data_IF_132359972559
#
_entry.id   IF_132359972559
#
_cell.length_a   1.000
_cell.length_b   1.000
_cell.length_c   1.000
_cell.angle_alpha   90.00
_cell.angle_beta   90.00
_cell.angle_gamma   90.00
#
_symmetry.space_group_name_H-M   'P 1'
#
loop_
_entity.id
_entity.type
_entity.pdbx_description
1 polymer ?
#
# COMPACT_ATOMS: atom_id res chain seq x y z
N UNK A 1 -34.13 -11.54 -2.47
CA UNK A 1 -33.25 -12.01 -2.01
C UNK A 1 -32.43 -12.23 -1.12
N UNK A 2 -32.19 -13.04 -0.33
CA UNK A 2 -31.29 -13.60 1.62
C UNK A 2 -30.39 -12.31 1.21
N UNK A 3 -30.07 -12.16 3.08
CA UNK A 3 -29.32 -11.18 3.42
C UNK A 3 -28.23 -11.62 3.43
N UNK A 4 -27.47 -13.17 3.38
CA UNK A 4 -26.08 -13.46 2.57
C UNK A 4 -25.98 -13.54 1.49
N UNK A 5 -27.14 -13.26 0.41
CA UNK A 5 -26.27 -12.97 -1.23
C UNK A 5 -26.81 -11.41 -1.36
N UNK A 6 -26.92 -11.07 -0.80
CA UNK A 6 -27.21 -9.23 -0.77
C UNK A 6 -25.79 -8.87 -0.42
N UNK A 7 -25.30 -9.83 1.21
CA UNK A 7 -23.70 -9.50 1.32
C UNK A 7 -22.87 -9.63 0.22
N UNK A 8 -22.48 -10.91 -0.70
CA UNK A 8 -22.01 -11.71 -1.98
C UNK A 8 -22.31 -10.40 -2.50
N UNK A 9 -23.23 -10.07 -2.82
CA UNK A 9 -23.27 -9.04 -4.11
C UNK A 9 -22.21 -7.69 -3.51
N UNK A 10 -22.86 -7.10 -2.48
CA UNK A 10 -21.77 -5.95 -2.25
C UNK A 10 -20.27 -6.09 -2.21
N UNK A 11 -19.85 -7.62 -1.79
CA UNK A 11 -18.70 -7.43 -1.79
C UNK A 11 -17.93 -8.20 -3.19
N UNK A 12 -18.53 -8.60 -4.12
CA UNK A 12 -18.25 -8.74 -5.40
C UNK A 12 -17.91 -7.20 -6.10
N UNK A 13 -19.07 -6.24 -5.76
CA UNK A 13 -19.19 -4.71 -6.25
C UNK A 13 -18.23 -4.13 -5.60
N UNK A 14 -17.32 -4.21 -4.29
CA UNK A 14 -16.41 -4.09 -3.74
C UNK A 14 -15.22 -4.27 -4.23
N UNK A 15 -14.55 -5.73 -4.25
CA UNK A 15 -13.53 -5.79 -5.30
C UNK A 15 -13.38 -5.38 -6.94
N UNK A 16 -14.59 -5.75 -7.52
CA UNK A 16 -14.72 -4.91 -8.72
C UNK A 16 -14.39 -3.48 -8.65
N UNK A 17 -15.03 -2.66 -7.97
CA UNK A 17 -14.39 -1.49 -8.28
C UNK A 17 -12.72 -1.30 -7.42
N UNK A 18 -12.74 -1.96 -6.35
CA UNK A 18 -11.54 -1.67 -5.89
C UNK A 18 -10.08 -2.07 -7.16
N UNK A 19 -10.75 -3.08 -8.08
CA UNK A 19 -9.55 -3.39 -9.04
C UNK A 19 -9.83 -2.58 -10.02
N UNK A 20 -10.67 -1.88 -10.45
CA UNK A 20 -11.12 -0.77 -11.26
C UNK A 20 -9.96 0.23 -10.87
N UNK A 21 -10.01 1.02 -9.63
CA UNK A 21 -9.75 2.00 -8.75
C UNK A 21 -7.86 1.67 -9.14
N UNK A 22 -7.65 0.57 -8.79
CA UNK A 22 -6.01 0.51 -9.32
C UNK A 22 -6.08 0.73 -10.59
N UNK A 23 -6.76 0.55 -11.43
CA UNK A 23 -6.82 0.79 -13.03
C UNK A 23 -6.81 2.15 -13.57
N UNK A 24 -7.71 2.98 -13.01
CA UNK A 24 -8.02 4.54 -13.55
C UNK A 24 -8.54 5.29 -11.79
N UNK A 25 -8.24 5.90 -11.55
CA UNK A 25 -9.10 6.77 -10.43
C UNK A 25 -8.98 7.99 -10.75
N UNK A 26 -9.81 8.28 -9.98
CA UNK A 26 -9.94 9.91 -9.79
C UNK A 26 -11.36 9.96 -8.08
N UNK A 27 -11.73 11.46 -7.73
CA UNK A 27 -12.27 11.86 -6.95
C UNK A 27 -13.52 10.79 -6.79
N UNK A 28 -14.37 10.91 -7.22
CA UNK A 28 -15.37 10.44 -7.67
C UNK A 28 -15.38 8.53 -7.09
N UNK A 29 -14.33 8.37 -7.80
CA UNK A 29 -13.85 6.77 -7.75
C UNK A 29 -13.27 6.60 -6.37
N UNK A 30 -12.78 7.20 -5.75
CA UNK A 30 -12.67 7.27 -4.36
C UNK A 30 -13.60 7.09 -3.45
N UNK A 31 -14.79 8.40 -3.38
CA UNK A 31 -15.92 7.89 -2.83
C UNK A 31 -16.56 6.79 -2.81
N UNK A 32 -16.65 6.38 -3.82
CA UNK A 32 -18.12 5.62 -4.26
C UNK A 32 -17.13 3.88 -3.89
N UNK A 33 -16.17 3.87 -3.55
CA UNK A 33 -14.97 2.60 -3.15
C UNK A 33 -15.12 2.66 -1.85
N UNK A 34 -15.47 3.89 -1.09
CA UNK A 34 -15.68 3.73 0.67
C UNK A 34 -16.69 3.53 0.41
N UNK A 35 -17.84 3.83 -0.23
CA UNK A 35 -19.19 3.69 0.14
C UNK A 35 -19.59 2.32 -0.33
N UNK A 36 -19.29 1.82 -1.15
CA UNK A 36 -18.85 0.07 -1.41
C UNK A 36 -18.61 -0.37 -0.23
N UNK A 37 -17.15 -0.19 0.00
CA UNK A 37 -16.40 -0.57 1.53
C UNK A 37 -17.33 -0.71 2.61
N UNK A 38 -17.83 0.35 3.09
CA UNK A 38 -18.74 0.33 3.71
C UNK A 38 -20.27 -0.22 3.98
N UNK A 39 -21.06 -0.52 2.86
CA UNK A 39 -21.80 -1.33 2.65
C UNK A 39 -21.52 -2.87 2.92
N UNK A 40 -20.69 -3.04 2.14
CA UNK A 40 -20.01 -4.52 2.05
C UNK A 40 -19.66 -4.68 3.69
N UNK A 41 -19.11 -4.20 4.40
CA UNK A 41 -18.94 -4.56 5.54
C UNK A 41 -19.63 -4.63 6.82
N UNK A 42 -20.70 -3.54 6.47
CA UNK A 42 -21.82 -3.92 7.53
C UNK A 42 -22.86 -4.80 7.05
N UNK A 43 -23.07 -5.36 5.80
CA UNK A 43 -23.67 -6.47 5.37
C UNK A 43 -23.06 -7.91 5.85
N UNK A 44 -21.74 -8.02 5.60
CA UNK A 44 -21.01 -8.58 5.93
C UNK A 44 -21.01 -8.83 8.22
N UNK A 45 -20.83 -8.01 8.50
CA UNK A 45 -21.33 -8.11 9.68
C UNK A 45 -22.92 -8.43 10.74
N UNK A 46 -23.88 -7.88 9.89
CA UNK A 46 -24.93 -8.46 10.03
C UNK A 46 -24.81 -9.78 9.64
N UNK A 47 -24.61 -10.37 8.37
CA UNK A 47 -24.31 -12.12 8.24
C UNK A 47 -23.41 -13.06 9.45
N UNK A 48 -22.75 -11.92 9.39
CA UNK A 48 -21.34 -13.27 9.85
C UNK A 48 -21.30 -12.72 10.80
N UNK A 49 -21.19 -12.13 11.89
CA UNK A 49 -21.12 -11.20 13.06
C UNK A 49 -19.52 -10.74 13.33
N UNK A 50 -19.25 -10.49 11.49
CA UNK A 50 -17.05 -9.56 12.14
C UNK A 50 -17.43 -8.69 12.51
N UNK A 51 -16.51 -8.61 13.46
CA UNK A 51 -16.19 -7.16 14.54
C UNK A 51 -14.93 -5.89 13.75
N UNK A 52 -15.39 -5.43 12.76
CA UNK A 52 -14.23 -4.27 11.83
C UNK A 52 -14.58 -3.20 12.87
N UNK A 53 -15.28 -3.08 14.08
CA UNK A 53 -14.83 -1.77 15.37
C UNK A 53 -13.27 -1.89 16.09
N UNK A 54 -12.82 -3.38 15.78
CA UNK A 54 -11.31 -3.04 15.99
C UNK A 54 -10.32 -3.28 15.11
N UNK A 55 -10.89 -3.32 13.54
CA UNK A 55 -9.70 -2.69 12.77
C UNK A 55 -9.53 -1.61 12.18
N UNK A 56 -8.12 -1.43 12.60
CA UNK A 56 -7.87 0.30 12.41
C UNK A 56 -7.97 0.55 10.80
N UNK A 57 -7.80 -0.06 9.76
CA UNK A 57 -7.30 0.69 8.19
C UNK A 57 -9.15 0.37 8.19
N UNK A 58 -9.92 0.29 8.51
CA UNK A 58 -11.53 -0.13 7.86
C UNK A 58 -12.15 1.25 9.53
N UNK A 59 -11.67 1.78 10.12
CA UNK A 59 -12.11 2.89 11.02
C UNK A 59 -11.84 4.05 10.33
N UNK A 60 -10.19 4.18 9.68
CA UNK A 60 -9.68 5.34 9.35
C UNK A 60 -10.80 5.49 8.30
N UNK A 61 -10.25 4.25 6.94
CA UNK A 61 -10.99 4.49 5.75
C UNK A 61 -12.69 4.99 6.00
N UNK A 62 -13.64 4.33 7.17
CA UNK A 62 -14.90 4.45 7.23
C UNK A 62 -15.18 6.11 7.72
N UNK A 63 -14.26 6.33 8.69
CA UNK A 63 -14.22 8.11 8.95
C UNK A 63 -13.74 8.95 7.66
N UNK A 64 -13.08 8.96 6.62
CA UNK A 64 -12.85 9.41 5.49
C UNK A 64 -13.85 9.37 4.88
N UNK A 65 -14.85 8.09 4.67
CA UNK A 65 -15.94 7.74 3.84
C UNK A 65 -17.67 8.72 4.73
N UNK A 66 -17.44 9.06 5.53
CA UNK A 66 -18.11 9.83 6.78
C UNK A 66 -18.22 11.23 5.98
N UNK A 67 -16.56 11.92 6.33
CA UNK A 67 -16.33 12.64 5.95
C UNK A 67 -16.90 13.16 4.19
N UNK A 68 -16.69 12.44 3.17
CA UNK A 68 -16.70 12.47 2.26
C UNK A 68 -18.41 12.76 1.78
N UNK A 69 -19.28 12.35 2.25
CA UNK A 69 -20.22 12.01 2.63
C UNK A 69 -21.36 13.44 3.38
N UNK A 70 -21.00 13.77 4.46
CA UNK A 70 -21.53 14.95 5.44
C UNK A 70 -21.14 15.89 5.20
N UNK A 71 -19.95 16.22 5.16
CA UNK A 71 -18.70 17.43 5.43
C UNK A 71 -18.68 18.04 4.24
N UNK A 72 -18.01 17.41 3.08
CA UNK A 72 -16.98 17.94 2.27
C UNK A 72 -16.80 17.10 1.14
N UNK A 73 -16.25 17.45 -0.16
CA UNK A 73 -15.97 16.11 -1.01
C UNK A 73 -14.65 15.59 -0.68
N UNK A 74 -14.58 14.61 -0.99
CA UNK A 74 -12.64 14.23 -0.62
C UNK A 74 -12.15 14.38 -2.05
N UNK A 75 -11.33 15.69 -2.51
CA UNK A 75 -10.68 15.44 -3.36
C UNK A 75 -9.14 14.72 -3.07
N UNK A 76 -9.31 13.58 -3.88
CA UNK A 76 -8.15 13.14 -4.05
C UNK A 76 -7.29 13.29 -5.34
N UNK A 77 -5.85 13.01 -5.00
CA UNK A 77 -5.46 12.93 -6.32
C UNK A 77 -4.25 11.33 -6.27
N UNK A 78 -4.71 10.58 -7.06
CA UNK A 78 -4.34 9.42 -7.39
C UNK A 78 -3.16 9.60 -8.40
N UNK A 79 -2.13 8.82 -7.78
CA UNK A 79 -0.75 9.16 -8.49
C UNK A 79 0.03 7.89 -9.01
N UNK A 80 0.71 8.05 -9.92
CA UNK A 80 1.62 6.91 -10.02
C UNK A 80 3.17 7.02 -9.68
N UNK A 81 3.74 6.06 -9.35
CA UNK A 81 5.44 6.14 -9.67
C UNK A 81 5.67 5.79 -11.12
N UNK A 82 6.18 7.04 -11.84
CA UNK A 82 6.89 6.77 -12.83
C UNK A 82 7.96 5.79 -13.20
N UNK A 83 7.45 4.99 -14.44
CA UNK A 83 8.58 3.94 -14.39
C UNK A 83 9.93 4.42 -14.55
N UNK A 84 10.56 5.73 -15.14
CA UNK A 84 11.71 6.52 -14.71
C UNK A 84 11.89 6.83 -13.18
N UNK A 85 11.45 6.82 -12.81
CA UNK A 85 11.76 7.09 -11.14
C UNK A 85 11.75 6.42 -10.47
N UNK A 86 11.90 4.98 -10.82
CA UNK A 86 12.30 3.73 -9.86
C UNK A 86 13.88 3.70 -9.32
N UNK A 87 14.52 4.73 -9.91
CA UNK A 87 16.02 4.40 -9.47
C UNK A 87 16.36 5.95 -8.46
N UNK A 88 15.52 6.43 -7.86
CA UNK A 88 15.15 7.61 -7.28
C UNK A 88 14.39 7.33 -5.92
N UNK A 89 13.48 6.13 -6.11
CA UNK A 89 12.26 6.54 -4.94
C UNK A 89 13.19 4.32 -4.96
N UNK A 90 12.79 4.04 -3.39
CA UNK A 90 12.17 2.77 -3.07
C UNK A 90 10.97 2.93 -2.91
N UNK A 91 10.22 2.10 -3.05
CA UNK A 91 8.25 1.99 -2.68
C UNK A 91 8.16 0.52 -2.97
N UNK A 92 7.58 -0.15 -2.23
CA UNK A 92 6.94 -1.24 -2.43
C UNK A 92 5.57 -1.37 -3.26
N UNK A 93 4.84 -0.31 -3.52
CA UNK A 93 4.02 -0.26 -4.89
C UNK A 93 4.19 1.35 -5.28
N UNK A 94 3.82 1.10 -6.62
CA UNK A 94 3.36 2.13 -7.43
C UNK A 94 2.85 2.78 -7.51
N UNK A 95 1.31 2.35 -6.67
CA UNK A 95 0.35 3.12 -6.60
C UNK A 95 0.14 4.18 -5.13
N UNK A 96 0.07 5.49 -5.24
CA UNK A 96 -0.22 6.72 -4.23
C UNK A 96 -1.84 6.83 -4.25
N UNK A 97 -2.72 7.00 -3.46
CA UNK A 97 -3.60 7.81 -3.17
C UNK A 97 -3.83 9.18 -2.18
N UNK A 98 -3.28 10.11 -2.76
CA UNK A 98 -3.21 11.52 -1.75
C UNK A 98 -4.18 12.64 -2.13
N UNK A 99 -4.17 12.40 -0.58
CA UNK A 99 -5.20 14.15 0.16
C UNK A 99 -4.50 14.60 0.76
N UNK A 100 -4.94 15.82 0.20
CA UNK A 100 -4.50 16.95 0.88
C UNK A 100 -4.42 16.77 2.59
N UNK A 101 -3.53 16.71 3.48
CA UNK A 101 -3.04 17.13 5.23
C UNK A 101 -4.47 18.16 5.47
N UNK A 102 -5.06 19.19 4.71
CA UNK A 102 -5.75 19.86 5.02
C UNK A 102 -6.90 19.78 5.41
N UNK A 103 -7.47 18.27 4.51
CA UNK A 103 -8.70 17.55 4.63
C UNK A 103 -8.49 16.44 5.57
N UNK A 104 -7.46 15.59 5.68
CA UNK A 104 -7.43 14.90 6.76
C UNK A 104 -7.56 15.59 8.07
N UNK A 105 -6.79 16.43 8.44
CA UNK A 105 -7.01 17.45 9.61
C UNK A 105 -8.38 17.90 10.02
N UNK A 106 -9.04 18.46 9.03
CA UNK A 106 -10.42 18.79 9.37
C UNK A 106 -11.14 17.71 9.53
N UNK A 107 -11.43 16.35 8.81
CA UNK A 107 -11.82 15.25 9.32
C UNK A 107 -11.19 14.65 10.83
N UNK A 108 -9.74 15.08 11.12
CA UNK A 108 -9.66 14.71 12.13
C UNK A 108 -10.72 15.35 13.48
N UNK A 109 -10.40 16.79 13.06
CA UNK A 109 -11.13 18.14 13.74
C UNK A 109 -12.12 17.93 14.15
N UNK A 110 -13.07 16.83 13.15
CA UNK A 110 -14.45 16.25 13.89
C UNK A 110 -14.72 15.09 14.27
N UNK A 111 -13.76 14.53 14.50
CA UNK A 111 -14.36 12.82 14.95
C UNK A 111 -14.23 13.08 16.58
N UNK A 112 -15.24 12.38 16.90
CA UNK A 112 -14.97 12.53 18.38
C UNK A 112 -14.25 11.13 19.30
N UNK A 113 -14.17 10.66 18.33
CA UNK A 113 -13.52 9.53 18.58
C UNK A 113 -11.97 9.12 19.11
N UNK A 114 -11.28 9.24 20.27
CA UNK A 114 -9.65 9.50 19.87
C UNK A 114 -9.40 8.50 19.52
N UNK A 115 -10.17 6.93 19.54
CA UNK A 115 -9.61 5.82 19.29
C UNK A 115 -9.45 5.66 17.41
N UNK A 116 -10.44 6.46 16.40
CA UNK A 116 -10.59 6.80 15.26
C UNK A 116 -9.93 7.55 14.86
N UNK A 117 -9.23 8.73 15.69
CA UNK A 117 -8.59 9.93 15.47
C UNK A 117 -7.09 9.21 15.25
N UNK A 118 -6.44 8.09 16.25
CA UNK A 118 -5.60 7.38 16.41
C UNK A 118 -5.06 6.52 15.16
N UNK A 119 -6.31 5.91 14.87
CA UNK A 119 -6.08 5.12 13.64
C UNK A 119 -6.52 5.26 12.61
N UNK A 120 -6.49 6.70 12.16
CA UNK A 120 -6.62 8.03 10.90
C UNK A 120 -5.19 8.22 10.81
N UNK A 121 -4.44 8.56 11.67
CA UNK A 121 -3.46 9.32 12.08
C UNK A 121 -2.18 7.65 11.40
N UNK A 122 -2.33 6.26 11.95
CA UNK A 122 -1.41 5.47 11.86
C UNK A 122 -2.17 4.62 10.38
N UNK A 123 -2.81 5.12 10.07
CA UNK A 123 -3.65 4.36 8.76
C UNK A 123 -2.87 4.96 7.54
N UNK A 124 -2.41 6.07 7.48
CA UNK A 124 -2.35 7.33 6.91
C UNK A 124 -1.01 7.72 6.98
N UNK A 125 0.06 7.98 5.39
CA UNK A 125 1.21 8.06 5.49
C UNK A 125 1.37 9.71 5.04
N UNK A 126 2.06 10.86 6.11
CA UNK A 126 2.17 11.70 5.66
C UNK A 126 3.57 12.19 4.76
N UNK A 127 2.76 13.03 3.65
CA UNK A 127 4.69 13.33 2.49
C UNK A 127 3.97 14.99 2.74
N UNK A 128 4.16 15.71 3.85
CA UNK A 128 4.47 17.23 3.73
C UNK A 128 2.64 17.68 3.80
N UNK A 129 2.44 17.97 2.18
CA UNK A 129 1.30 18.33 1.90
C UNK A 129 0.25 17.49 1.68
N UNK A 130 0.78 16.12 1.68
CA UNK A 130 -0.46 15.37 1.10
C UNK A 130 -0.37 13.70 2.29
N UNK A 131 -1.33 13.55 2.50
CA UNK A 131 -1.75 11.97 3.10
C UNK A 131 -2.13 11.02 2.33
N UNK A 132 -1.00 9.96 2.33
CA UNK A 132 -1.61 8.59 1.54
C UNK A 132 -1.90 7.71 2.35
N UNK A 133 -2.99 7.36 1.30
CA UNK A 133 -4.07 6.26 2.11
C UNK A 133 -4.05 4.82 1.11
N UNK A 134 -3.50 5.10 0.32
CA UNK A 134 -3.55 3.81 -0.46
C UNK A 134 -3.09 2.60 0.51
N UNK A 135 -2.33 2.98 1.24
CA UNK A 135 -1.67 1.73 2.21
C UNK A 135 -2.58 1.05 2.65
N UNK A 136 -3.71 2.09 3.27
CA UNK A 136 -4.48 1.67 4.16
C UNK A 136 -5.59 1.05 3.46
N UNK A 137 -6.26 1.11 1.84
CA UNK A 137 -6.86 0.96 0.95
C UNK A 137 -6.59 -0.64 0.86
N UNK A 138 -5.44 -0.66 0.18
CA UNK A 138 -5.00 -2.73 -0.33
C UNK A 138 -4.74 -3.08 1.39
N UNK A 139 -4.39 -2.71 2.18
CA UNK A 139 -4.28 -3.78 3.32
C UNK A 139 -5.68 -4.19 3.84
N UNK A 140 -6.27 -3.46 4.04
CA UNK A 140 -7.72 -3.58 4.30
C UNK A 140 -8.28 -4.25 2.98
N UNK A 141 -8.51 -4.31 2.17
CA UNK A 141 -8.81 -5.21 1.10
C UNK A 141 -8.29 -6.63 1.00
N UNK A 142 -7.17 -6.82 2.15
CA UNK A 142 -6.36 -7.88 2.18
C UNK A 142 -6.67 -8.53 3.50
N UNK A 143 -7.24 -7.54 4.78
CA UNK A 143 -7.82 -8.16 5.25
C UNK A 143 -9.77 -8.48 5.20
N UNK A 144 -9.98 -8.18 4.14
CA UNK A 144 -11.30 -8.29 4.22
C UNK A 144 -11.37 -9.45 2.81
N UNK A 145 -10.76 -10.05 2.09
CA UNK A 145 -10.26 -10.85 1.39
C UNK A 145 -10.42 -12.45 1.96
N UNK A 146 -9.48 -12.27 3.32
CA UNK A 146 -9.46 -12.84 4.39
C UNK A 146 -10.67 -13.47 4.91
N UNK A 147 -11.67 -12.29 5.76
CA UNK A 147 -12.78 -12.88 6.16
C UNK A 147 -13.63 -13.12 5.31
N UNK A 148 -13.56 -13.35 3.48
CA UNK A 148 -14.51 -13.82 2.83
C UNK A 148 -13.99 -15.38 2.54
N UNK A 149 -12.56 -15.32 2.87
CA UNK A 149 -12.33 -16.97 2.51
C UNK A 149 -12.88 -17.70 3.93
N UNK A 150 -12.52 -17.44 5.38
CA UNK A 150 -12.80 -17.96 6.61
C UNK A 150 -14.32 -18.23 6.35
N UNK A 151 -14.98 -16.92 6.16
CA UNK A 151 -16.22 -17.30 5.94
C UNK A 151 -17.00 -18.46 4.81
N UNK A 152 -16.10 -18.76 4.06
CA UNK A 152 -16.67 -19.66 2.51
C UNK A 152 -17.65 -18.69 1.77
N UNK A 153 -17.44 -17.59 1.83
CA UNK A 153 -18.51 -16.85 0.93
C UNK A 153 -18.68 -17.27 -0.55
N UNK A 154 -19.22 -16.97 -1.74
CA UNK A 154 -19.44 -17.02 -2.82
C UNK A 154 -18.97 -15.70 -3.96
N UNK A 155 -18.03 -15.07 -3.81
CA UNK A 155 -17.86 -14.23 -4.55
C UNK A 155 -17.29 -14.22 -5.73
N UNK A 156 -18.26 -13.20 -6.46
CA UNK A 156 -18.58 -12.99 -8.03
C UNK A 156 -17.82 -12.31 -8.57
N UNK A 157 -16.92 -12.14 -9.71
CA UNK A 157 -16.06 -10.67 -10.74
C UNK A 157 -14.75 -11.35 -10.57
N UNK A 158 -14.16 -10.76 -11.88
CA UNK A 158 -13.03 -10.29 -11.68
C UNK A 158 -12.03 -10.15 -11.17
N UNK A 159 -12.14 -8.99 -10.17
CA UNK A 159 -11.58 -7.92 -9.04
C UNK A 159 -10.89 -9.08 -7.80
N UNK A 160 -12.36 -10.23 -7.73
CA UNK A 160 -11.93 -10.98 -6.23
C UNK A 160 -10.92 -11.95 -6.55
N UNK A 161 -11.04 -12.82 -8.35
CA UNK A 161 -9.92 -13.79 -8.77
C UNK A 161 -8.74 -12.97 -9.29
N UNK A 162 -8.59 -11.73 -9.24
CA UNK A 162 -7.36 -11.41 -9.82
C UNK A 162 -6.74 -10.97 -8.21
N UNK A 163 -7.51 -10.99 -7.28
CA UNK A 163 -6.92 -10.32 -5.73
C UNK A 163 -6.26 -11.89 -5.06
N UNK A 164 -7.27 -13.14 -5.40
CA UNK A 164 -6.94 -14.08 -5.25
C UNK A 164 -6.13 -14.87 -5.99
N UNK A 165 -5.54 -14.88 -7.36
CA UNK A 165 -4.38 -14.92 -7.87
C UNK A 165 -2.93 -14.09 -7.54
N UNK A 166 -3.41 -12.97 -6.91
CA UNK A 166 -2.43 -12.09 -6.19
C UNK A 166 -1.64 -12.93 -5.16
N UNK A 167 -2.37 -13.12 -4.59
CA UNK A 167 -2.31 -13.53 -3.20
C UNK A 167 -1.53 -15.41 -3.48
N UNK A 168 -2.22 -15.79 -4.05
CA UNK A 168 -1.58 -17.21 -4.41
C UNK A 168 0.10 -17.19 -4.60
N UNK A 169 0.42 -16.41 -5.50
CA UNK A 169 1.38 -15.73 -6.12
C UNK A 169 2.27 -15.81 -4.99
N UNK A 170 1.71 -14.84 -3.94
CA UNK A 170 2.46 -14.41 -2.77
C UNK A 170 2.67 -15.11 -1.92
N UNK A 171 2.52 -16.45 -1.39
CA UNK A 171 2.35 -17.77 -0.82
C UNK A 171 3.47 -18.49 -1.65
N UNK A 172 2.95 -18.73 -2.94
CA UNK A 172 4.34 -19.63 -3.81
C UNK A 172 5.54 -19.15 -3.59
N UNK A 173 5.77 -17.78 -3.39
CA UNK A 173 6.79 -16.96 -3.58
C UNK A 173 7.59 -16.64 -2.89
N UNK A 174 6.89 -16.93 -1.63
CA UNK A 174 7.21 -15.99 0.08
C UNK A 174 7.30 -14.66 0.09
N UNK A 175 6.48 -13.76 -0.50
CA UNK A 175 6.14 -12.08 -0.73
C UNK A 175 4.61 -12.33 0.51
N UNK A 176 4.97 -11.01 0.93
CA UNK A 176 4.22 -10.34 2.02
C UNK A 176 2.83 -10.19 1.41
N UNK A 177 1.86 -10.31 2.08
CA UNK A 177 0.36 -10.10 1.77
C UNK A 177 -0.09 -8.32 2.03
N UNK A 178 1.13 -7.76 3.06
CA UNK A 178 0.71 -6.62 3.08
C UNK A 178 1.77 -5.71 2.98
N UNK A 179 1.46 -4.28 2.77
CA UNK A 179 2.48 -3.41 2.55
C UNK A 179 3.01 -2.19 3.50
N UNK A 180 4.07 -2.15 3.67
CA UNK A 180 3.77 -0.76 4.16
C UNK A 180 3.90 0.50 3.66
N UNK A 181 4.06 0.42 2.45
CA UNK A 181 3.49 1.69 1.60
C UNK A 181 4.34 3.22 1.69
N UNK A 182 5.61 3.21 2.41
CA UNK A 182 6.28 4.30 2.49
C UNK A 182 7.27 4.54 1.00
N UNK A 183 7.25 5.41 0.60
CA UNK A 183 8.12 6.19 -0.29
C UNK A 183 9.30 6.69 0.25
N UNK A 184 10.11 6.17 -0.28
CA UNK A 184 11.71 6.91 0.10
C UNK A 184 12.20 7.02 -1.12
N UNK A 185 12.89 8.07 -0.54
CA UNK A 185 13.50 8.63 -1.92
C UNK A 185 15.38 8.30 -1.67
N UNK A 186 16.14 7.53 -2.58
CA UNK A 186 17.12 6.73 -2.54
C UNK A 186 18.24 7.98 -2.39
N UNK A 187 17.96 9.04 -3.43
CA UNK A 187 18.69 10.00 -3.34
C UNK A 187 19.05 11.44 -2.40
N UNK A 188 18.42 10.80 -1.46
CA UNK A 188 18.13 11.96 -0.03
C UNK A 188 16.84 13.03 -0.03
N UNK A 189 16.45 13.22 -1.38
CA UNK A 189 15.73 14.65 -2.25
C UNK A 189 14.36 14.16 -1.01
N UNK A 190 13.76 15.36 -0.84
CA UNK A 190 12.05 15.57 -0.48
C UNK A 190 11.43 14.48 -1.47
N UNK A 191 10.45 13.60 -0.21
CA UNK A 191 9.30 13.29 -1.25
C UNK A 191 8.28 14.01 -1.31
N UNK A 192 8.08 15.16 -1.37
CA UNK A 192 6.68 15.86 -1.65
C UNK A 192 7.17 17.01 -2.84
N UNK A 193 8.66 17.03 -3.27
CA UNK A 193 9.03 17.58 -4.38
C UNK A 193 8.93 16.23 -5.41
N UNK A 194 9.61 14.95 -5.45
CA UNK A 194 9.14 13.98 -6.23
C UNK A 194 7.59 13.40 -6.32
N UNK A 195 6.88 13.68 -5.35
CA UNK A 195 5.53 13.44 -5.80
C UNK A 195 4.64 14.98 -6.33
N UNK A 196 4.94 16.03 -6.57
CA UNK A 196 4.83 17.33 -6.91
C UNK A 196 5.22 17.61 -8.38
N UNK A 197 6.43 17.03 -8.77
CA UNK A 197 7.47 17.07 -9.98
C UNK A 197 7.14 15.60 -10.90
N UNK A 198 7.18 14.86 -10.27
CA UNK A 198 7.36 13.61 -11.24
C UNK A 198 6.37 12.31 -10.72
N UNK A 199 5.87 12.17 -9.75
CA UNK A 199 4.16 11.23 -9.99
C UNK A 199 3.62 11.91 -11.08
N UNK A 200 2.91 10.41 -11.66
CA UNK A 200 2.06 10.52 -12.66
C UNK A 200 0.68 9.68 -12.91
N UNK A 201 0.22 10.63 -13.89
CA UNK A 201 -1.69 9.95 -13.94
C UNK A 201 -1.07 8.22 -13.66
N UNK A 202 -2.15 7.44 -13.49
CA UNK A 202 -2.46 6.34 -13.77
C UNK A 202 -2.16 5.63 -15.52
N UNK A 203 -3.06 6.39 -16.16
CA UNK A 203 -2.94 6.71 -17.50
C UNK A 203 -1.70 6.77 -18.04
N UNK A 204 -0.94 7.79 -17.60
CA UNK A 204 0.57 7.73 -18.51
C UNK A 204 1.48 6.58 -17.84
N UNK A 205 1.36 6.42 -16.86
CA UNK A 205 2.21 5.20 -15.93
C UNK A 205 1.65 3.87 -17.07
N UNK A 206 0.38 3.49 -17.49
CA UNK A 206 -0.02 2.75 -18.73
C UNK A 206 0.64 2.93 -20.00
N UNK A 207 0.93 4.14 -20.37
CA UNK A 207 1.67 3.76 -21.35
C UNK A 207 2.66 4.06 -21.24
N UNK A 208 3.86 4.47 -20.27
CA UNK A 208 4.82 4.24 -20.14
C UNK A 208 4.96 2.48 -19.78
N UNK A 209 4.71 1.77 -19.51
CA UNK A 209 4.10 0.39 -19.40
C UNK A 209 3.96 -0.24 -20.76
N UNK A 210 3.12 0.22 -21.52
CA UNK A 210 2.69 -0.30 -22.83
C UNK A 210 4.14 -0.22 -23.87
N UNK A 211 4.89 1.04 -23.50
CA UNK A 211 5.76 1.44 -24.57
C UNK A 211 7.24 0.62 -24.22
N UNK A 212 6.73 0.44 -23.06
CA UNK A 212 8.60 -0.42 -22.53
C UNK A 212 8.73 -1.57 -23.76
N UNK A 213 10.27 -1.59 -23.94
CA UNK A 213 11.18 -2.39 -24.93
C UNK A 213 10.42 -3.84 -24.38
N UNK A 214 10.35 -4.88 -25.29
CA UNK A 214 10.34 -6.42 -25.09
C UNK A 214 11.56 -6.87 -25.38
N UNK A 215 11.76 -7.76 -23.98
CA UNK A 215 13.29 -8.21 -24.10
C UNK A 215 13.04 -9.37 -24.61
N UNK A 216 14.29 -10.27 -25.14
CA UNK A 216 14.80 -11.41 -25.74
C UNK A 216 13.49 -12.83 -24.72
N UNK A 217 13.30 -12.49 -24.16
CA UNK A 217 12.53 -13.40 -23.33
C UNK A 217 10.83 -13.30 -23.32
N UNK A 218 10.59 -11.96 -23.94
CA UNK A 218 9.33 -11.72 -24.37
C UNK A 218 8.70 -10.89 -23.24
N UNK A 219 9.32 -10.58 -22.38
CA UNK A 219 8.96 -9.50 -20.99
C UNK A 219 9.22 -8.30 -21.69
N UNK A 220 8.14 -7.38 -21.08
CA UNK A 220 8.60 -6.03 -21.17
C UNK A 220 9.94 -5.35 -19.90
N UNK A 221 10.90 -5.44 -20.66
CA UNK A 221 11.98 -4.90 -19.44
C UNK A 221 12.41 -2.88 -19.66
N UNK A 222 12.61 -2.93 -18.45
CA UNK A 222 13.14 -1.68 -18.29
C UNK A 222 15.02 -1.96 -18.23
N UNK A 223 15.76 -1.28 -18.93
CA UNK A 223 16.99 -1.45 -18.47
C UNK A 223 17.33 -0.05 -17.95
N UNK A 224 17.41 -0.51 -16.41
CA UNK A 224 17.75 0.91 -15.52
C UNK A 224 18.83 0.65 -14.90
N UNK A 225 19.87 1.43 -15.90
CA UNK A 225 21.41 1.56 -15.36
C UNK A 225 21.09 2.22 -14.02
N UNK A 226 21.83 1.38 -13.25
CA UNK A 226 22.38 2.51 -11.85
C UNK A 226 23.14 3.61 -12.14
N UNK A 227 22.83 4.76 -11.61
CA UNK A 227 23.73 5.83 -11.64
C UNK A 227 25.06 6.02 -10.67
N UNK A 228 24.24 5.34 -9.17
CA UNK A 228 25.35 5.10 -8.59
C UNK A 228 25.70 3.25 -7.88
N UNK A 229 26.34 2.97 -7.09
CA UNK A 229 26.18 1.77 -6.75
C UNK A 229 24.88 1.66 -5.52
N UNK A 230 24.35 0.44 -5.00
CA UNK A 230 23.71 0.50 -3.84
C UNK A 230 24.42 1.13 -2.61
N UNK A 231 25.34 0.78 -2.60
CA UNK A 231 26.37 1.62 -1.51
C UNK A 231 26.81 2.84 -1.20
N UNK A 232 26.34 3.19 -2.37
CA UNK A 232 26.67 5.18 -2.32
C UNK A 232 24.87 5.66 -2.07
N UNK A 233 24.03 4.88 -2.98
CA UNK A 233 22.33 5.39 -2.47
C UNK A 233 22.05 5.02 -1.11
N UNK A 234 21.96 4.35 -0.41
CA UNK A 234 22.23 4.01 0.69
C UNK A 234 22.72 4.88 1.97
N UNK A 235 24.37 5.35 1.48
CA UNK A 235 25.24 6.02 2.36
C UNK A 235 24.86 7.16 2.20
N UNK A 236 23.79 7.89 1.54
CA UNK A 236 22.95 9.20 1.75
C UNK A 236 21.59 9.21 2.13
N UNK A 237 21.16 7.79 2.19
CA UNK A 237 19.81 7.78 2.75
C UNK A 237 20.02 7.98 4.25
N UNK A 238 18.58 8.95 5.07
CA UNK A 238 18.43 8.63 6.20
C UNK A 238 18.25 8.06 6.96
N UNK A 239 18.93 7.54 8.40
CA UNK A 239 18.57 6.35 9.02
C UNK A 239 17.30 6.04 9.35
N UNK A 240 16.61 7.05 9.76
CA UNK A 240 15.25 6.77 9.73
C UNK A 240 14.27 5.79 9.03
N UNK A 241 14.92 6.01 7.47
CA UNK A 241 14.68 5.54 6.47
C UNK A 241 15.11 3.93 6.26
N UNK A 242 16.38 3.91 6.56
CA UNK A 242 17.20 2.35 6.80
C UNK A 242 16.57 1.85 7.62
N UNK A 243 16.34 2.42 8.77
CA UNK A 243 15.60 1.70 10.01
C UNK A 243 13.94 1.07 9.47
N UNK A 244 13.71 1.78 8.78
CA UNK A 244 12.05 1.65 8.04
C UNK A 244 12.15 0.77 7.12
N UNK A 245 13.19 0.49 5.88
CA UNK A 245 12.96 -0.92 5.45
C UNK A 245 13.35 -2.17 6.54
N UNK A 246 14.40 -1.81 7.05
CA UNK A 246 14.98 -3.06 7.90
C UNK A 246 13.78 -3.69 8.76
N UNK A 247 12.57 -2.81 9.50
CA UNK A 247 12.17 -3.04 10.11
C UNK A 247 10.84 -3.96 9.37
N UNK A 248 10.56 -3.21 8.29
CA UNK A 248 9.45 -3.98 7.31
C UNK A 248 9.55 -4.97 6.76
N UNK A 249 10.96 -5.56 6.41
CA UNK A 249 11.37 -6.66 6.20
C UNK A 249 11.29 -7.77 7.39
N UNK A 250 11.35 -7.45 8.46
CA UNK A 250 11.48 -8.09 9.46
C UNK A 250 10.17 -8.77 9.76
N UNK A 251 8.93 -7.77 10.11
CA UNK A 251 7.71 -7.52 10.21
C UNK A 251 7.27 -8.23 9.55
N UNK A 252 7.43 -8.07 8.18
CA UNK A 252 6.90 -8.92 7.00
C UNK A 252 7.09 -10.55 6.85
N UNK A 253 8.28 -10.73 8.03
CA UNK A 253 9.07 -12.10 8.11
C UNK A 253 9.33 -12.19 6.79
N UNK A 254 9.84 -11.53 5.42
CA UNK A 254 11.13 -11.42 4.72
C UNK A 254 12.03 -12.26 5.01
N UNK A 255 12.61 -11.16 6.15
CA UNK A 255 13.80 -11.55 7.00
C UNK A 255 14.30 -12.06 8.44
N UNK A 256 14.25 -13.26 8.49
CA UNK A 256 14.79 -13.47 9.79
C UNK A 256 16.19 -13.07 10.10
N UNK A 257 16.44 -12.89 11.17
CA UNK A 257 18.01 -12.15 11.46
C UNK A 257 17.99 -13.52 13.08
N UNK A 258 19.27 -14.05 12.94
CA UNK A 258 19.98 -15.63 14.15
C UNK A 258 21.36 -15.15 14.38
N UNK A 259 21.39 -14.34 15.17
CA UNK A 259 22.62 -13.66 14.97
C UNK A 259 23.56 -13.09 14.17
N UNK A 260 24.46 -13.67 13.52
CA UNK A 260 25.11 -13.14 12.42
C UNK A 260 24.82 -13.97 11.16
N UNK A 261 23.61 -14.61 11.19
CA UNK A 261 22.99 -15.56 10.10
C UNK A 261 21.47 -14.82 9.22
N UNK A 262 21.58 -14.51 8.44
CA UNK A 262 20.38 -14.09 7.83
C UNK A 262 19.47 -14.71 6.72
N UNK A 263 18.09 -15.42 6.82
CA UNK A 263 17.99 -16.36 5.97
C UNK A 263 16.42 -14.81 5.19
N UNK A 264 16.05 -15.17 3.47
CA UNK A 264 15.21 -14.53 3.45
C UNK A 264 13.98 -15.31 2.59
N UNK A 265 12.88 -15.35 2.50
CA UNK A 265 12.11 -15.73 2.03
C UNK A 265 11.70 -15.70 0.20
N UNK A 266 12.12 -14.49 -0.22
CA UNK A 266 12.37 -14.03 -1.38
C UNK A 266 13.80 -12.96 -1.55
N UNK A 267 13.92 -13.05 -2.85
CA UNK A 267 15.38 -12.78 -3.27
C UNK A 267 15.13 -11.11 -2.58
N UNK A 268 16.18 -10.08 -2.36
CA UNK A 268 15.84 -8.65 -1.75
C UNK A 268 16.74 -7.81 -2.84
N UNK A 269 16.02 -6.50 -2.83
CA UNK A 269 16.43 -5.84 -3.86
C UNK A 269 17.75 -5.66 -3.90
N UNK A 270 19.01 -4.53 -4.24
CA UNK A 270 20.20 -4.39 -4.27
C UNK A 270 20.19 -3.50 -2.74
N UNK A 271 19.50 -2.64 -2.44
CA UNK A 271 18.79 -1.68 -1.30
C UNK A 271 18.48 -2.14 -0.14
N UNK A 272 17.68 -3.06 0.02
CA UNK A 272 17.66 -3.59 1.26
C UNK A 272 18.80 -4.88 1.52
N UNK A 273 19.51 -5.73 0.80
CA UNK A 273 20.61 -6.08 0.77
C UNK A 273 22.10 -5.12 1.58
N UNK A 274 21.98 -4.22 0.76
CA UNK A 274 22.92 -3.06 1.56
C UNK A 274 22.24 -2.50 2.92
N UNK A 275 21.20 -2.59 3.60
CA UNK A 275 20.89 -1.88 4.82
C UNK A 275 20.62 -3.13 5.68
N UNK A 276 20.51 -4.27 5.18
CA UNK A 276 20.85 -5.35 5.84
C UNK A 276 22.12 -5.74 6.28
N UNK A 277 23.32 -5.23 5.83
CA UNK A 277 25.06 -5.81 5.94
C UNK A 277 25.42 -4.72 6.81
N UNK A 278 24.69 -3.71 6.08
CA UNK A 278 25.20 -2.48 7.75
C UNK A 278 24.35 -2.52 9.07
N UNK A 279 23.83 -2.90 9.05
CA UNK A 279 23.11 -3.66 9.91
C UNK A 279 23.77 -4.59 11.01
N UNK A 280 24.00 -5.48 9.91
CA UNK A 280 24.82 -6.71 10.88
C UNK A 280 26.34 -6.65 11.33
N UNK A 281 26.93 -5.20 10.40
CA UNK A 281 28.40 -5.02 10.45
C UNK A 281 28.01 -4.05 12.18
N UNK A 282 26.85 -3.12 12.17
CA UNK A 282 26.67 -2.16 13.70
C UNK A 282 27.06 -2.99 14.59
N UNK A 283 26.05 -4.18 14.23
CA UNK A 283 25.21 -5.04 15.64
C UNK A 283 27.02 -5.94 15.78
N UNK A 284 28.05 -6.55 15.23
CA UNK A 284 28.76 -6.69 15.09
C UNK A 284 30.03 -6.27 15.84
N UNK A 285 29.91 -4.80 15.80
CA UNK A 285 30.94 -3.43 16.28
C UNK A 285 30.53 -4.02 17.61
N UNK A 286 29.39 -3.37 18.16
CA UNK A 286 28.89 -3.40 19.20
C UNK A 286 28.90 -4.52 20.47
N UNK A 287 29.05 -6.18 19.75
CA UNK A 287 29.51 -7.34 20.08
C UNK A 287 30.77 -7.24 20.89
N UNK A 288 31.76 -6.22 20.16
CA UNK A 288 33.24 -6.47 20.81
C UNK A 288 33.86 -5.19 21.18
N UNK A 289 32.70 -4.71 22.12
CA UNK A 289 32.97 -3.49 23.29
C UNK A 289 32.43 -3.35 24.31
#
# INVERSE_FOLDING_TARGET
MTPLKSCELELSRYFNKYFKYCASSDADDLKELLSVMCSACEKLAKVKSVNFGKNKRYRALKALRNFATHESELLNSSKAISVASVKVVHAEVQLISLLPVEVVDYAIRNLKSKQTIKYLKEATINYGKYADIYPALFNFTVDLYFEVVNHKLNIDGSGFKELEKSINHEKLHGFPHYIGGKIIMLDGSDVNTFIEAQAVSIEKKKREVAEAPVGEDGLKSYVIAYEKMPFDEASVMKKEDKDYVLNLLIDSGVVTLNGNKVSTTRPLNPIEAVIIHEYLNESSTKLNT
#
